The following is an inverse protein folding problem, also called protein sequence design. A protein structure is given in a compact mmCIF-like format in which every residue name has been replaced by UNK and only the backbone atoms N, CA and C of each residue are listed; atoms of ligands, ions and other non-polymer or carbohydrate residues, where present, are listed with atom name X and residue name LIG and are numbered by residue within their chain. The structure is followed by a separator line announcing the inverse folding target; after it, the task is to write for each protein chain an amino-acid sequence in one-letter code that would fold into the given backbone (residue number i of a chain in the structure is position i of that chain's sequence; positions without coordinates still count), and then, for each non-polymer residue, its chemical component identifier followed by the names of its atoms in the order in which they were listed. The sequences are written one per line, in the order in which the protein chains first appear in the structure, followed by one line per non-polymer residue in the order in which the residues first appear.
data_IF_384404112686
#
_entry.id   IF_384404112686
#
_cell.length_a   1.000
_cell.length_b   1.000
_cell.length_c   1.000
_cell.angle_alpha   90.00
_cell.angle_beta   90.00
_cell.angle_gamma   90.00
#
_symmetry.space_group_name_H-M   'P 1'
#
loop_
_entity.id
_entity.type
_entity.pdbx_description
1 polymer ?
#
# COMPACT_ATOMS: atom_id res chain seq x y z
N UNK A 1 28.72 -20.73 -7.37
CA UNK A 1 28.42 -19.09 -7.65
C UNK A 1 27.19 -18.82 -7.56
N UNK A 2 26.56 -17.88 -6.92
CA UNK A 2 25.40 -17.44 -6.59
C UNK A 2 24.60 -16.29 -7.98
N UNK A 3 23.33 -16.58 -8.12
CA UNK A 3 22.84 -15.74 -9.17
C UNK A 3 21.41 -14.82 -8.30
N UNK A 4 21.82 -13.81 -8.49
CA UNK A 4 20.72 -12.74 -8.22
C UNK A 4 20.50 -12.50 -9.32
N UNK A 5 18.77 -12.83 -9.40
CA UNK A 5 17.54 -11.96 -10.15
C UNK A 5 16.37 -11.03 -9.72
N UNK A 6 16.38 -10.01 -10.61
CA UNK A 6 15.06 -9.24 -10.80
C UNK A 6 13.80 -9.58 -11.50
N UNK A 7 12.68 -10.11 -10.73
CA UNK A 7 11.29 -10.21 -11.26
C UNK A 7 10.48 -9.67 -10.89
N UNK A 8 10.10 -8.05 -11.20
CA UNK A 8 9.06 -6.92 -11.32
C UNK A 8 7.54 -7.79 -11.03
N UNK A 9 6.38 -7.19 -10.20
CA UNK A 9 5.47 -7.26 -10.63
C UNK A 9 5.06 -7.10 -11.98
N UNK A 10 4.02 -7.88 -12.48
CA UNK A 10 3.46 -7.68 -13.69
C UNK A 10 2.14 -7.06 -13.75
N UNK A 11 1.53 -7.04 -12.70
CA UNK A 11 -0.25 -6.53 -12.15
C UNK A 11 -0.06 -6.33 -10.80
N UNK A 12 -0.98 -5.23 -10.10
CA UNK A 12 -1.03 -5.47 -8.82
C UNK A 12 -2.82 -5.34 -8.96
N UNK A 13 -3.19 -6.12 -8.22
CA UNK A 13 -4.93 -5.90 -8.30
C UNK A 13 -5.22 -5.89 -6.78
N UNK A 14 -6.08 -4.62 -6.85
CA UNK A 14 -6.70 -3.75 -5.03
C UNK A 14 -8.15 -4.51 -5.22
N UNK A 15 -8.34 -4.93 -4.20
CA UNK A 15 -9.83 -5.83 -3.98
C UNK A 15 -11.15 -4.47 -4.01
N UNK A 16 -10.44 -3.20 -3.05
CA UNK A 16 -10.91 -2.66 -2.14
C UNK A 16 -10.38 -1.32 -2.70
N UNK A 17 -10.65 0.03 -2.85
CA UNK A 17 -10.39 1.47 -2.85
C UNK A 17 -10.98 2.23 -2.36
N UNK A 18 -10.67 3.00 -1.85
CA UNK A 18 -11.08 4.38 -1.52
C UNK A 18 -10.52 5.71 -1.73
N UNK A 19 -11.08 6.49 -1.72
CA UNK A 19 -10.55 8.31 -2.27
C UNK A 19 -11.22 8.67 -0.82
N UNK A 20 -10.04 9.80 -0.14
CA UNK A 20 -10.58 10.46 0.53
C UNK A 20 -10.27 12.00 0.59
N UNK A 21 -10.56 12.88 1.00
CA UNK A 21 -10.03 14.24 1.15
C UNK A 21 -8.87 14.32 1.92
N UNK A 22 -7.71 14.73 1.94
CA UNK A 22 -6.68 15.02 2.44
C UNK A 22 -6.26 14.97 4.19
N UNK A 23 -7.28 15.88 4.31
CA UNK A 23 -7.59 15.46 6.13
C UNK A 23 -8.37 14.46 6.52
N UNK A 24 -8.86 14.02 6.01
CA UNK A 24 -10.43 12.34 6.26
C UNK A 24 -8.98 11.34 6.38
N UNK A 25 -8.04 11.08 5.04
CA UNK A 25 -7.18 10.41 4.99
C UNK A 25 -5.86 10.41 6.23
N UNK A 26 -5.16 11.53 6.91
CA UNK A 26 -4.61 12.10 7.98
C UNK A 26 -4.92 11.62 9.41
N UNK A 27 -6.40 11.76 9.85
CA UNK A 27 -7.22 11.43 11.06
C UNK A 27 -7.15 9.91 11.13
N UNK A 28 -7.66 9.74 9.71
CA UNK A 28 -7.63 7.77 9.72
C UNK A 28 -6.18 7.07 10.02
N UNK A 29 -5.51 7.75 9.25
CA UNK A 29 -4.02 7.45 9.72
C UNK A 29 -3.40 7.18 11.29
N UNK A 30 -4.04 8.37 11.37
CA UNK A 30 -3.90 9.03 13.46
C UNK A 30 -4.59 7.99 13.92
N UNK A 31 -6.18 7.64 13.78
CA UNK A 31 -6.64 6.39 14.57
C UNK A 31 -6.42 4.95 14.09
N UNK A 32 -5.66 4.93 13.54
CA UNK A 32 -4.72 3.18 13.08
C UNK A 32 -3.41 3.44 14.07
N UNK A 33 -2.74 4.78 13.85
CA UNK A 33 -1.49 4.28 14.65
C UNK A 33 -1.89 4.87 16.40
N UNK A 34 -2.88 5.30 16.73
CA UNK A 34 -3.34 5.43 18.11
C UNK A 34 -3.59 4.06 18.48
N UNK A 35 -4.42 3.05 17.57
CA UNK A 35 -4.75 2.00 18.07
C UNK A 35 -3.60 0.98 18.05
N UNK A 36 -2.58 1.55 17.56
CA UNK A 36 -1.09 0.28 18.13
C UNK A 36 -0.90 -0.45 16.82
N UNK A 37 -1.36 0.04 15.40
CA UNK A 37 -1.13 -0.71 14.22
C UNK A 37 -0.24 0.32 13.73
N UNK A 38 1.11 -0.32 13.11
CA UNK A 38 1.78 0.73 12.34
C UNK A 38 0.96 1.13 10.71
N UNK A 39 1.68 1.98 10.44
CA UNK A 39 0.87 2.82 9.22
C UNK A 39 1.82 3.26 8.52
N UNK A 40 1.91 2.95 7.39
CA UNK A 40 2.92 3.50 6.35
C UNK A 40 2.46 4.44 5.28
N UNK A 41 2.25 5.83 5.45
CA UNK A 41 1.92 6.30 4.31
C UNK A 41 2.59 6.60 3.25
N UNK A 42 2.22 5.75 1.97
CA UNK A 42 3.23 6.04 0.97
C UNK A 42 3.16 7.54 0.44
N UNK A 43 3.87 8.10 -0.83
CA UNK A 43 3.51 8.86 -1.74
C UNK A 43 4.51 8.54 -2.95
N UNK A 44 3.52 8.53 -4.07
CA UNK A 44 4.48 8.25 -5.64
C UNK A 44 3.52 9.30 -6.40
N UNK A 45 4.06 9.39 -7.52
CA UNK A 45 3.20 9.96 -8.88
C UNK A 45 2.12 11.19 -8.30
N UNK A 46 2.31 11.38 -7.38
CA UNK A 46 0.94 12.71 -7.09
C UNK A 46 0.26 12.16 -6.69
N UNK A 47 0.54 11.00 -5.46
CA UNK A 47 -0.98 10.20 -5.32
C UNK A 47 -0.15 10.09 -3.62
N UNK A 48 -0.99 10.16 -2.87
CA UNK A 48 -0.52 9.90 -1.09
C UNK A 48 -1.83 8.66 -0.71
N UNK A 49 -1.04 7.19 -0.40
CA UNK A 49 -1.29 5.94 0.22
C UNK A 49 -1.46 5.38 1.24
N UNK A 50 -2.21 4.66 1.54
CA UNK A 50 -1.78 3.34 2.60
C UNK A 50 -2.44 2.24 2.31
N UNK A 51 -1.96 1.41 2.30
CA UNK A 51 -2.34 0.14 1.49
C UNK A 51 -2.38 -1.33 2.83
N UNK A 52 -3.46 -2.03 2.68
CA UNK A 52 -3.38 -3.24 2.91
C UNK A 52 -2.72 -4.84 2.28
N UNK A 53 -1.74 -5.54 2.48
CA UNK A 53 -1.51 -6.44 1.88
C UNK A 53 -2.31 -7.54 2.13
N UNK A 54 -2.36 -8.62 1.28
CA UNK A 54 -3.25 -9.51 1.67
C UNK A 54 -1.89 -10.89 2.47
N UNK A 55 -2.17 -11.23 3.32
CA UNK A 55 -1.13 -11.98 4.12
C UNK A 55 -0.76 -13.15 3.37
N UNK A 56 0.49 -13.35 2.72
CA UNK A 56 1.55 -14.25 1.83
C UNK A 56 1.38 -15.91 2.71
N UNK A 57 0.40 -16.22 3.33
CA UNK A 57 0.04 -17.49 4.05
C UNK A 57 0.15 -18.43 3.55
N UNK A 58 -0.70 -18.50 2.33
CA UNK A 58 -1.04 -19.82 1.40
C UNK A 58 -0.68 -19.88 0.08
N UNK A 59 -0.32 -21.20 0.17
CA UNK A 59 0.47 -21.45 -1.48
C UNK A 59 -0.14 -20.67 -2.79
N UNK A 60 -1.79 -20.33 -2.83
CA UNK A 60 -2.38 -19.77 -4.15
C UNK A 60 -1.36 -18.41 -4.35
N UNK A 61 -1.46 -17.71 -3.16
CA UNK A 61 -0.63 -16.12 -3.36
C UNK A 61 0.83 -16.81 -3.53
N UNK A 62 1.10 -17.53 -3.08
CA UNK A 62 2.71 -17.74 -3.36
C UNK A 62 2.88 -17.56 -5.34
N UNK A 63 1.72 -18.71 -5.76
CA UNK A 63 1.95 -19.22 -7.06
C UNK A 63 1.52 -17.97 -8.00
N UNK A 64 0.69 -17.08 -7.69
CA UNK A 64 0.21 -16.02 -8.23
C UNK A 64 1.37 -14.88 -8.34
N UNK A 65 2.19 -14.46 -6.96
CA UNK A 65 3.56 -13.70 -7.50
C UNK A 65 4.44 -14.48 -8.15
N UNK A 66 4.68 -15.28 -8.13
CA UNK A 66 5.46 -16.25 -9.18
C UNK A 66 4.89 -16.12 -10.70
N UNK A 67 3.78 -15.92 -11.22
CA UNK A 67 3.31 -14.98 -12.30
C UNK A 67 3.45 -13.49 -12.65
N UNK A 68 4.00 -13.31 -11.58
CA UNK A 68 3.97 -11.89 -11.29
C UNK A 68 2.89 -10.53 -10.90
N UNK A 69 1.81 -11.22 -10.25
CA UNK A 69 0.56 -10.84 -9.36
C UNK A 69 0.69 -10.47 -8.21
N UNK A 70 0.09 -9.16 -7.90
CA UNK A 70 0.21 -8.63 -6.34
C UNK A 70 -0.85 -8.36 -6.06
N UNK A 71 -1.47 -8.73 -5.03
CA UNK A 71 -3.15 -8.42 -4.76
C UNK A 71 -2.38 -7.72 -3.09
N UNK A 72 -3.58 -6.97 -3.28
CA UNK A 72 -3.25 -5.78 -1.69
C UNK A 72 -5.39 -5.94 -1.44
N UNK A 73 -5.28 -5.98 -0.05
CA UNK A 73 -7.06 -6.10 0.31
C UNK A 73 -7.07 -4.95 -0.02
N UNK A 74 -6.65 -4.22 0.24
CA UNK A 74 -7.70 -2.46 0.78
C UNK A 74 -6.36 -1.51 0.09
N UNK A 75 -6.66 -0.50 -0.39
CA UNK A 75 -5.99 0.84 -0.51
C UNK A 75 -7.14 1.84 0.25
N UNK A 76 -6.50 2.90 1.18
CA UNK A 76 -7.14 4.37 1.29
C UNK A 76 -6.44 5.46 0.58
N UNK A 77 -6.46 5.98 -0.34
CA UNK A 77 -5.25 7.29 -0.99
C UNK A 77 -6.53 8.54 -1.05
N UNK A 78 -5.58 9.19 -1.40
CA UNK A 78 -6.15 10.93 -1.86
C UNK A 78 -4.91 11.22 -3.04
N UNK A 79 -5.21 12.56 -3.73
CA UNK A 79 -4.65 12.95 -4.74
C UNK A 79 -3.65 14.15 -3.94
N UNK A 80 -2.77 14.11 -3.95
CA UNK A 80 -1.34 14.87 -3.81
C UNK A 80 -0.37 15.32 -4.69
N UNK A 81 -0.58 16.10 -5.55
CA UNK A 81 0.41 16.34 -6.77
C UNK A 81 1.86 16.90 -6.43
N UNK A 82 1.67 17.21 -5.25
CA UNK A 82 3.48 17.74 -4.78
C UNK A 82 3.21 17.28 -3.54
N UNK A 83 4.31 16.70 -3.17
CA UNK A 83 4.91 16.01 -1.69
C UNK A 83 4.30 17.19 -0.46
N UNK A 84 3.86 16.81 0.50
CA UNK A 84 3.53 17.30 1.92
C UNK A 84 3.50 16.50 2.68
N UNK A 85 4.47 16.96 3.84
CA UNK A 85 4.57 16.44 5.13
C UNK A 85 3.46 16.23 5.75
N UNK A 86 2.63 15.00 6.15
CA UNK A 86 1.79 15.31 6.85
C UNK A 86 1.52 14.68 8.13
N UNK A 87 2.83 14.20 8.76
CA UNK A 87 3.24 14.39 10.15
C UNK A 87 4.03 14.48 10.30
N UNK A 88 4.44 15.37 11.36
CA UNK A 88 5.55 15.76 12.54
C UNK A 88 6.00 14.27 13.11
N UNK A 89 7.54 13.86 12.85
CA UNK A 89 8.54 13.40 13.65
C UNK A 89 8.40 13.73 15.30
#
# INVERSE_FOLDING_TARGET
MFKISYMPAKELIILEMAEYELNELVETCRLLLDSGRPVVLNWAEGVAFHHNPIPFNTKEFIEERKRGRIYWSSVIFTLMPEYTRLFDS
#
